data_IF_999854710683
#
_entry.id   IF_999854710683
#
_cell.length_a   1.000
_cell.length_b   1.000
_cell.length_c   1.000
_cell.angle_alpha   90.00
_cell.angle_beta   90.00
_cell.angle_gamma   90.00
#
_symmetry.space_group_name_H-M   'P 1'
#
loop_
_entity.id
_entity.type
_entity.pdbx_description
1 polymer ?
#
# COMPACT_ATOMS: atom_id res chain seq x y z
N UNK A 1 1.33 -27.92 8.26
CA UNK A 1 0.68 -26.71 7.45
C UNK A 1 1.90 -26.00 6.13
N UNK A 2 3.16 -25.94 7.20
CA UNK A 2 4.35 -25.26 6.18
C UNK A 2 4.28 -25.79 4.94
N UNK A 3 4.52 -27.14 4.67
CA UNK A 3 4.74 -27.97 3.57
C UNK A 3 4.19 -27.82 2.25
N UNK A 4 2.37 -27.50 2.50
CA UNK A 4 1.62 -27.52 1.20
C UNK A 4 1.27 -25.67 0.73
N UNK A 5 2.30 -25.17 1.95
CA UNK A 5 2.40 -23.63 0.76
C UNK A 5 3.38 -23.90 0.20
N UNK A 6 4.84 -24.27 0.66
CA UNK A 6 5.35 -24.28 -0.35
C UNK A 6 5.45 -25.12 -1.80
N UNK A 7 4.71 -26.35 -1.31
CA UNK A 7 4.39 -26.82 -2.92
C UNK A 7 3.62 -25.97 -3.85
N UNK A 8 2.67 -25.28 -3.55
CA UNK A 8 1.62 -24.32 -4.79
C UNK A 8 2.57 -23.49 -5.01
N UNK A 9 3.71 -23.01 -4.50
CA UNK A 9 4.89 -22.15 -4.93
C UNK A 9 5.60 -22.34 -5.53
N UNK A 10 6.15 -23.91 -5.73
CA UNK A 10 6.86 -24.41 -6.70
C UNK A 10 6.06 -24.93 -7.48
N UNK A 11 4.68 -24.99 -7.44
CA UNK A 11 3.80 -25.61 -8.94
C UNK A 11 3.80 -24.39 -10.00
N UNK A 12 3.57 -23.63 -9.10
CA UNK A 12 3.32 -21.82 -10.11
C UNK A 12 4.64 -21.34 -10.37
N UNK A 13 5.88 -21.59 -10.08
CA UNK A 13 7.49 -21.54 -10.62
C UNK A 13 7.41 -21.87 -11.51
N UNK A 14 7.27 -23.76 -11.35
CA UNK A 14 7.32 -24.54 -12.62
C UNK A 14 6.07 -24.52 -13.83
N UNK A 15 5.07 -24.06 -13.17
CA UNK A 15 4.32 -23.77 -14.31
C UNK A 15 4.73 -22.48 -15.01
N UNK A 16 4.89 -21.36 -14.82
CA UNK A 16 5.59 -19.85 -15.68
C UNK A 16 7.05 -20.03 -16.06
N UNK A 17 7.81 -21.35 -15.41
CA UNK A 17 9.15 -21.49 -16.07
C UNK A 17 8.88 -22.01 -17.41
N UNK A 18 7.47 -23.38 -17.20
CA UNK A 18 7.17 -24.01 -18.17
C UNK A 18 6.85 -23.13 -19.25
N UNK A 19 5.94 -22.51 -19.04
CA UNK A 19 5.00 -21.57 -20.07
C UNK A 19 6.14 -20.70 -20.93
N UNK A 20 7.16 -19.83 -19.92
CA UNK A 20 8.41 -18.95 -20.26
C UNK A 20 9.19 -20.19 -21.37
N UNK A 21 9.53 -21.36 -20.84
CA UNK A 21 9.94 -22.19 -21.95
C UNK A 21 9.38 -22.84 -23.56
N UNK A 22 7.88 -22.60 -23.05
CA UNK A 22 7.49 -23.45 -24.27
C UNK A 22 7.42 -22.23 -25.44
N UNK A 23 7.33 -20.66 -24.75
CA UNK A 23 7.19 -19.24 -25.32
C UNK A 23 8.55 -19.02 -25.79
N UNK A 24 9.51 -19.01 -25.62
CA UNK A 24 10.84 -19.27 -25.61
C UNK A 24 11.29 -19.96 -26.98
N UNK A 25 10.99 -21.17 -26.59
CA UNK A 25 10.99 -22.63 -27.65
C UNK A 25 10.13 -22.46 -28.91
N UNK A 26 8.89 -21.50 -28.66
CA UNK A 26 8.31 -21.34 -29.67
C UNK A 26 8.14 -19.99 -30.58
N UNK A 27 9.14 -19.36 -30.23
CA UNK A 27 9.91 -18.12 -30.78
C UNK A 27 11.15 -18.54 -31.66
N UNK A 28 11.99 -19.28 -30.72
CA UNK A 28 12.91 -19.48 -31.63
C UNK A 28 12.81 -20.61 -32.63
N UNK A 29 11.67 -21.54 -32.61
CA UNK A 29 11.08 -21.94 -34.00
C UNK A 29 10.78 -21.29 -34.72
N UNK A 30 9.93 -20.32 -34.82
CA UNK A 30 9.57 -19.51 -35.40
C UNK A 30 10.81 -18.65 -36.17
N UNK A 31 11.42 -18.28 -35.32
CA UNK A 31 12.68 -17.38 -35.80
C UNK A 31 13.67 -18.38 -36.37
N UNK A 32 13.79 -19.58 -36.19
CA UNK A 32 15.03 -20.71 -37.63
C UNK A 32 13.69 -20.85 -38.88
N UNK A 33 12.61 -21.10 -38.10
CA UNK A 33 11.63 -20.63 -39.87
C UNK A 33 11.46 -19.55 -40.35
N UNK A 34 11.90 -18.90 -40.27
CA UNK A 34 11.93 -16.95 -40.56
C UNK A 34 13.62 -16.81 -41.44
N UNK A 35 14.45 -17.47 -40.61
CA UNK A 35 15.84 -17.06 -40.64
C UNK A 35 16.27 -18.65 -41.18
N UNK A 36 16.52 -19.64 -42.33
CA UNK A 36 17.02 -20.76 -42.36
C UNK A 36 18.65 -20.17 -42.38
N UNK A 37 19.05 -19.95 -41.80
CA UNK A 37 21.43 -20.86 -41.77
C UNK A 37 21.54 -21.42 -43.23
N UNK A 38 22.04 -21.03 -44.51
CA UNK A 38 22.62 -21.65 -44.60
C UNK A 38 24.20 -22.31 -44.13
N UNK A 39 24.31 -23.24 -43.82
CA UNK A 39 25.21 -23.81 -43.41
C UNK A 39 26.17 -24.22 -44.67
N UNK A 40 27.55 -23.71 -45.11
CA UNK A 40 28.04 -24.00 -46.24
C UNK A 40 29.73 -24.67 -45.18
N UNK A 41 29.78 -25.89 -45.32
CA UNK A 41 31.78 -26.18 -45.17
C UNK A 41 32.20 -26.00 -46.17
N UNK A 42 33.58 -25.22 -45.82
CA UNK A 42 34.52 -25.44 -46.67
C UNK A 42 35.64 -24.34 -46.19
N UNK A 43 36.91 -25.28 -45.91
CA UNK A 43 38.17 -24.57 -45.74
C UNK A 43 38.87 -23.37 -45.79
N UNK A 44 40.02 -22.69 -45.54
CA UNK A 44 41.20 -22.46 -45.56
C UNK A 44 41.37 -20.78 -46.09
N UNK A 45 42.35 -20.13 -44.90
CA UNK A 45 42.91 -19.35 -45.10
C UNK A 45 43.38 -18.17 -45.86
N UNK A 46 43.19 -16.65 -44.73
CA UNK A 46 44.46 -15.58 -44.90
C UNK A 46 44.06 -14.49 -45.54
N UNK A 47 43.96 -13.41 -44.45
CA UNK A 47 44.89 -12.16 -45.01
C UNK A 47 44.01 -10.70 -45.55
N UNK A 48 43.79 -9.61 -44.49
CA UNK A 48 44.12 -8.02 -44.72
C UNK A 48 42.99 -7.69 -45.61
N UNK A 49 42.41 -6.56 -44.29
CA UNK A 49 42.47 -5.14 -44.84
C UNK A 49 41.72 -4.37 -46.03
N UNK A 50 41.16 -3.51 -45.28
CA UNK A 50 41.08 -1.66 -45.67
C UNK A 50 40.00 -2.18 -46.61
N UNK A 51 38.66 -0.79 -45.70
CA UNK A 51 37.83 0.11 -46.48
C UNK A 51 36.65 0.32 -47.43
N UNK A 52 35.84 1.47 -47.59
CA UNK A 52 34.73 2.10 -47.62
C UNK A 52 34.06 1.75 -48.74
N UNK A 53 32.71 1.76 -47.98
CA UNK A 53 31.59 2.54 -48.74
C UNK A 53 30.61 2.16 -49.97
N UNK A 54 29.52 2.03 -49.81
CA UNK A 54 28.14 2.06 -49.94
C UNK A 54 27.55 2.14 -51.35
N UNK A 55 26.26 1.88 -52.14
CA UNK A 55 25.53 0.55 -52.17
C UNK A 55 25.07 0.93 -53.64
N UNK A 56 24.58 -0.48 -54.24
CA UNK A 56 23.49 -0.32 -54.97
C UNK A 56 22.90 -1.75 -55.04
N UNK A 57 21.64 -1.95 -55.26
CA UNK A 57 20.32 -2.38 -55.93
C UNK A 57 20.26 -3.00 -56.72
N UNK A 58 19.68 -4.43 -56.75
CA UNK A 58 19.06 -5.23 -57.74
C UNK A 58 18.44 -6.97 -57.69
N UNK A 59 17.54 -7.23 -57.25
CA UNK A 59 16.71 -8.28 -57.65
C UNK A 59 17.52 -9.44 -58.01
N UNK A 60 17.30 -10.53 -56.90
CA UNK A 60 17.11 -12.44 -57.92
C UNK A 60 16.26 -12.69 -56.65
N UNK A 61 15.13 -13.50 -57.23
CA UNK A 61 14.26 -14.24 -57.14
C UNK A 61 14.65 -15.80 -56.59
N UNK A 62 14.32 -15.74 -55.54
CA UNK A 62 14.57 -17.39 -54.95
C UNK A 62 13.36 -18.28 -54.92
N UNK A 63 13.38 -19.21 -55.51
CA UNK A 63 12.35 -20.18 -55.48
C UNK A 63 11.42 -20.56 -53.82
N UNK A 64 10.66 -20.59 -54.07
CA UNK A 64 10.02 -21.22 -52.87
C UNK A 64 9.81 -22.97 -52.86
N UNK A 65 10.39 -23.28 -52.38
CA UNK A 65 10.27 -24.80 -52.03
C UNK A 65 9.01 -25.01 -51.25
N UNK A 66 7.78 -25.84 -51.60
CA UNK A 66 6.95 -25.81 -51.12
C UNK A 66 6.65 -27.32 -50.04
N UNK A 67 6.77 -27.33 -48.76
CA UNK A 67 6.67 -28.23 -48.35
C UNK A 67 5.18 -28.27 -47.83
N UNK A 68 5.32 -30.11 -47.82
CA UNK A 68 3.36 -30.18 -47.76
C UNK A 68 2.41 -29.65 -46.38
N UNK A 69 1.37 -29.29 -46.79
CA UNK A 69 0.20 -28.68 -46.06
C UNK A 69 -0.36 -29.15 -44.84
N UNK A 70 0.52 -30.49 -44.47
CA UNK A 70 -0.45 -31.50 -43.59
C UNK A 70 0.18 -31.39 -42.25
N UNK A 71 1.72 -31.31 -42.21
CA UNK A 71 2.12 -31.37 -40.52
C UNK A 71 1.78 -29.75 -40.07
N UNK A 72 1.55 -29.07 -40.69
CA UNK A 72 1.40 -27.61 -40.17
C UNK A 72 -0.18 -27.58 -39.80
N UNK A 73 -1.03 -27.87 -40.29
CA UNK A 73 -2.81 -28.25 -39.75
C UNK A 73 -2.20 -28.85 -38.27
N UNK A 74 -2.03 -30.29 -38.35
CA UNK A 74 -1.84 -30.84 -37.02
C UNK A 74 -1.49 -30.61 -35.84
N UNK A 75 -0.24 -29.23 -36.32
CA UNK A 75 0.26 -28.70 -35.20
C UNK A 75 -0.99 -27.60 -34.73
N UNK A 76 -1.56 -26.97 -35.99
CA UNK A 76 -2.19 -26.01 -35.54
C UNK A 76 -3.24 -26.37 -34.51
N UNK A 77 -4.19 -27.00 -34.93
CA UNK A 77 -5.03 -27.71 -34.02
C UNK A 77 -4.93 -28.55 -33.07
N UNK A 78 -3.72 -28.99 -32.93
CA UNK A 78 -3.14 -29.47 -31.41
C UNK A 78 -2.79 -28.46 -30.39
N UNK A 79 -2.27 -27.08 -30.85
CA UNK A 79 -1.93 -25.73 -30.48
C UNK A 79 -3.08 -25.31 -29.96
N UNK A 80 -4.38 -25.34 -31.18
CA UNK A 80 -5.66 -24.48 -30.83
C UNK A 80 -6.34 -25.40 -29.71
N UNK A 81 -6.39 -27.14 -29.52
CA UNK A 81 -7.18 -27.65 -28.48
C UNK A 81 -6.07 -27.63 -27.47
N UNK A 82 -5.25 -27.51 -27.08
CA UNK A 82 -4.58 -26.78 -25.88
C UNK A 82 -4.85 -25.87 -25.24
N UNK A 83 -4.61 -24.64 -26.23
CA UNK A 83 -5.46 -23.34 -26.04
C UNK A 83 -6.86 -23.09 -25.56
N UNK A 84 -7.88 -23.89 -26.34
CA UNK A 84 -9.12 -24.09 -25.92
C UNK A 84 -8.92 -25.32 -24.24
N UNK A 85 -8.40 -25.49 -23.91
CA UNK A 85 -8.53 -26.65 -22.70
C UNK A 85 -7.77 -25.99 -21.73
N UNK A 86 -6.65 -24.86 -21.96
CA UNK A 86 -6.10 -24.16 -21.06
C UNK A 86 -7.15 -23.01 -20.97
N UNK A 87 -8.21 -22.36 -21.51
CA UNK A 87 -8.93 -21.42 -21.94
C UNK A 87 -10.61 -22.24 -20.72
N UNK A 88 -10.67 -23.36 -21.15
CA UNK A 88 -11.57 -23.80 -20.21
C UNK A 88 -11.63 -24.25 -19.02
N UNK A 89 -10.05 -25.11 -18.32
CA UNK A 89 -9.78 -24.82 -17.69
C UNK A 89 -9.70 -23.58 -16.64
N UNK A 90 -8.96 -22.02 -17.21
CA UNK A 90 -9.04 -20.74 -16.62
C UNK A 90 -10.44 -20.71 -16.11
N UNK A 91 -11.20 -20.88 -17.42
CA UNK A 91 -12.87 -20.45 -17.52
C UNK A 91 -13.59 -21.20 -16.34
N UNK A 92 -13.25 -22.56 -16.29
CA UNK A 92 -13.90 -23.28 -14.72
C UNK A 92 -13.32 -22.79 -13.58
N UNK A 93 -11.70 -22.33 -13.32
CA UNK A 93 -11.52 -22.03 -12.39
C UNK A 93 -12.31 -19.96 -12.06
N UNK A 94 -12.16 -19.07 -13.39
CA UNK A 94 -12.83 -18.40 -13.12
C UNK A 94 -14.45 -18.44 -12.68
N UNK A 95 -15.29 -19.32 -13.16
CA UNK A 95 -16.37 -19.66 -12.91
C UNK A 95 -16.64 -19.99 -11.40
N UNK A 96 -15.78 -20.43 -10.67
CA UNK A 96 -15.60 -20.43 -9.25
C UNK A 96 -15.55 -19.06 -8.69
N UNK A 97 -15.22 -18.43 -8.99
CA UNK A 97 -15.38 -16.57 -8.82
C UNK A 97 -16.75 -16.28 -9.24
N UNK A 98 -18.11 -16.93 -8.73
CA UNK A 98 -19.19 -16.17 -8.89
C UNK A 98 -19.03 -15.47 -7.51
N UNK A 99 -19.30 -14.35 -7.92
CA UNK A 99 -19.33 -12.94 -7.39
C UNK A 99 -19.55 -13.20 -5.75
N UNK A 100 -18.41 -12.86 -5.24
CA UNK A 100 -18.55 -12.43 -3.28
C UNK A 100 -19.67 -11.34 -2.86
N UNK A 101 -20.67 -11.98 -3.19
CA UNK A 101 -21.47 -11.20 -2.77
C UNK A 101 -21.55 -11.37 -0.85
N UNK A 102 -21.06 -12.38 -0.48
CA UNK A 102 -20.33 -12.66 1.08
C UNK A 102 -19.51 -11.50 1.62
N UNK A 103 -20.40 -10.82 2.81
CA UNK A 103 -19.50 -10.74 4.12
C UNK A 103 -18.41 -10.99 4.44
N UNK A 104 -17.22 -10.32 4.21
CA UNK A 104 -16.02 -11.17 5.37
C UNK A 104 -16.76 -10.87 6.62
N UNK A 105 -15.89 -12.63 7.20
CA UNK A 105 -16.46 -12.72 8.89
C UNK A 105 -16.52 -11.79 9.53
N UNK A 106 -16.93 -11.28 10.55
CA UNK A 106 -16.77 -10.17 11.45
C UNK A 106 -15.39 -10.23 12.29
N UNK A 107 -15.03 -11.20 12.45
CA UNK A 107 -13.49 -12.03 12.70
C UNK A 107 -13.17 -12.51 12.20
N UNK A 108 -12.38 -11.75 11.77
CA UNK A 108 -11.38 -12.31 10.27
C UNK A 108 -10.73 -13.86 10.94
N UNK A 109 -10.20 -14.91 10.19
CA UNK A 109 -10.16 -16.32 10.90
C UNK A 109 -8.63 -16.20 10.37
N UNK A 110 -7.88 -15.24 10.29
CA UNK A 110 -6.50 -15.55 9.82
C UNK A 110 -5.33 -14.15 11.17
N UNK A 111 -6.16 -14.27 11.99
CA UNK A 111 -5.22 -13.07 13.05
C UNK A 111 -4.92 -14.19 13.57
N UNK A 112 -3.28 -13.59 14.47
CA UNK A 112 -2.48 -14.62 15.14
C UNK A 112 -2.56 -14.26 16.74
N UNK A 113 -2.91 -12.77 16.95
CA UNK A 113 -3.17 -11.78 18.13
C UNK A 113 -1.59 -11.31 18.26
N UNK A 114 -0.93 -11.86 19.53
CA UNK A 114 0.21 -11.34 19.58
C UNK A 114 1.82 -11.62 18.30
N UNK A 115 1.91 -10.45 18.17
CA UNK A 115 2.84 -10.17 16.82
C UNK A 115 4.37 -10.04 17.49
N UNK A 116 5.42 -10.98 16.31
CA UNK A 116 7.02 -10.19 16.95
C UNK A 116 7.16 -9.24 15.91
N UNK A 117 8.08 -8.04 16.17
CA UNK A 117 8.53 -7.18 15.17
C UNK A 117 9.90 -7.70 14.40
N UNK A 118 9.81 -8.24 13.96
CA UNK A 118 11.66 -8.32 13.27
C UNK A 118 11.72 -7.24 12.19
N UNK A 119 13.22 -7.45 11.92
CA UNK A 119 13.78 -6.63 11.42
C UNK A 119 13.59 -6.82 9.69
N UNK A 120 13.63 -5.74 8.62
CA UNK A 120 13.47 -6.33 7.72
C UNK A 120 14.15 -6.74 7.00
N UNK A 121 13.35 -7.78 5.78
CA UNK A 121 14.63 -8.29 5.08
C UNK A 121 15.50 -7.20 4.22
N UNK A 122 16.73 -7.90 3.90
CA UNK A 122 17.84 -7.22 3.29
C UNK A 122 17.48 -6.45 2.29
N UNK A 123 16.43 -6.98 1.28
CA UNK A 123 16.09 -6.86 -0.22
C UNK A 123 14.55 -5.79 -0.28
N UNK A 124 14.13 -5.84 0.97
CA UNK A 124 12.83 -4.91 1.11
C UNK A 124 13.43 -3.52 0.94
N UNK A 125 12.43 -2.49 0.21
CA UNK A 125 12.69 -1.64 -0.57
C UNK A 125 11.42 -0.88 -0.55
N UNK A 126 11.25 0.65 -0.60
CA UNK A 126 10.08 0.97 -0.94
C UNK A 126 9.79 1.46 -2.23
N UNK A 127 11.34 1.81 -2.92
CA UNK A 127 11.25 2.32 -4.82
C UNK A 127 10.87 0.74 -5.80
N UNK A 128 10.88 -0.10 -4.75
CA UNK A 128 10.34 -1.22 -5.89
C UNK A 128 9.21 -2.14 -5.38
N UNK A 129 8.32 -2.67 -6.49
CA UNK A 129 7.35 -3.58 -6.26
C UNK A 129 7.92 -4.47 -4.74
N UNK A 130 7.53 -4.59 -3.70
CA UNK A 130 7.56 -5.50 -2.73
C UNK A 130 7.15 -6.90 -2.95
N UNK A 131 7.98 -7.91 -3.20
CA UNK A 131 7.94 -9.13 -3.18
C UNK A 131 7.14 -9.99 -1.94
N UNK A 132 7.06 -9.14 -1.03
CA UNK A 132 6.79 -9.53 0.45
C UNK A 132 5.11 -9.04 0.77
N UNK A 133 4.77 -8.18 -0.08
CA UNK A 133 3.37 -7.44 -0.57
C UNK A 133 2.50 -7.71 -1.29
N UNK A 134 3.05 -8.69 -2.56
CA UNK A 134 2.44 -8.89 -3.83
C UNK A 134 1.05 -8.61 -3.90
N UNK A 135 0.33 -8.69 -2.75
CA UNK A 135 -1.42 -8.36 -2.53
C UNK A 135 -1.38 -7.09 -2.47
N UNK A 136 -1.08 -6.35 -2.50
CA UNK A 136 -0.99 -4.90 -2.06
C UNK A 136 -0.76 -4.48 -3.70
N UNK A 137 -1.85 -3.74 -3.96
CA UNK A 137 -2.02 -2.80 -5.05
C UNK A 137 -1.49 -1.59 -4.85
N UNK A 138 -1.44 -0.89 -6.66
CA UNK A 138 -0.70 0.59 -6.44
C UNK A 138 -1.20 1.34 -5.93
N UNK A 139 -0.55 2.31 -4.99
CA UNK A 139 -0.88 3.21 -4.19
C UNK A 139 -1.31 2.45 -2.83
N UNK A 140 -0.67 1.81 -2.64
CA UNK A 140 -1.12 0.95 -1.07
C UNK A 140 -2.16 0.75 -1.03
N UNK A 141 -2.93 0.11 -1.18
CA UNK A 141 -4.40 -0.39 -1.59
C UNK A 141 -4.39 -1.56 -1.53
N UNK A 142 -5.39 -2.68 -0.83
CA UNK A 142 -5.57 -4.10 -0.53
C UNK A 142 -7.12 -4.10 -0.07
N UNK A 143 -7.68 -4.88 -1.03
CA UNK A 143 -9.20 -5.84 -0.89
C UNK A 143 -8.71 -7.31 -0.56
N UNK A 144 -9.84 -8.28 0.13
CA UNK A 144 -9.66 -9.47 0.19
C UNK A 144 -10.21 -9.63 -1.08
N UNK A 145 -9.73 -10.53 -1.55
CA UNK A 145 -10.11 -11.45 -2.90
C UNK A 145 -11.51 -12.90 -2.98
N UNK A 146 -11.80 -12.90 -1.38
CA UNK A 146 -12.78 -13.96 -1.56
C UNK A 146 -13.99 -13.58 -0.61
N UNK A 147 -14.18 -12.67 -0.42
CA UNK A 147 -15.01 -11.85 0.53
C UNK A 147 -15.46 -10.12 0.39
N UNK A 148 -16.16 -9.90 0.67
CA UNK A 148 -16.62 -8.18 0.38
C UNK A 148 -16.15 -7.53 2.21
N UNK A 149 -14.93 -6.85 2.13
CA UNK A 149 -15.12 -5.91 3.11
C UNK A 149 -15.83 -5.09 4.11
N UNK A 150 -15.90 -5.53 4.94
CA UNK A 150 -17.07 -4.72 5.96
C UNK A 150 -16.52 -3.31 6.15
N UNK A 151 -15.03 -3.17 6.16
CA UNK A 151 -14.85 -1.74 6.03
C UNK A 151 -13.93 -0.96 5.24
N UNK A 152 -13.91 -0.41 4.76
CA UNK A 152 -13.40 0.39 3.80
C UNK A 152 -13.05 1.85 4.84
N UNK A 153 -11.41 1.70 4.81
CA UNK A 153 -10.31 2.48 5.71
C UNK A 153 -9.37 3.40 4.91
N UNK A 154 -9.65 4.39 5.03
CA UNK A 154 -8.28 5.76 4.90
C UNK A 154 -7.26 5.16 6.18
N UNK A 155 -6.26 5.40 5.62
CA UNK A 155 -4.90 5.59 6.94
C UNK A 155 -4.12 6.52 5.98
N UNK A 156 -4.14 7.60 7.14
CA UNK A 156 -3.70 8.80 7.26
C UNK A 156 -2.37 8.65 7.74
N UNK A 157 -1.25 9.17 7.42
CA UNK A 157 -0.03 9.18 8.32
C UNK A 157 0.80 10.48 7.87
N UNK A 158 0.89 11.36 9.51
CA UNK A 158 1.24 12.43 8.79
C UNK A 158 3.02 11.98 8.99
N UNK A 159 3.91 13.22 7.81
CA UNK A 159 4.99 13.05 7.81
C UNK A 159 5.86 13.59 7.82
N UNK A 160 7.41 13.69 8.00
CA UNK A 160 8.34 14.58 7.06
C UNK A 160 9.87 13.79 7.29
N UNK A 161 10.59 13.46 6.83
CA UNK A 161 11.98 12.98 6.58
C UNK A 161 12.25 11.96 7.64
N UNK A 162 11.37 11.05 7.63
CA UNK A 162 11.11 9.71 8.75
C UNK A 162 11.39 8.75 7.70
N UNK A 163 12.33 8.36 6.60
CA UNK A 163 12.21 7.11 5.58
C UNK A 163 12.43 6.20 6.05
N UNK A 164 13.26 5.66 7.06
CA UNK A 164 13.61 4.18 7.95
C UNK A 164 12.54 4.00 8.78
N UNK A 165 11.96 4.94 9.60
CA UNK A 165 10.51 4.70 9.81
C UNK A 165 9.26 4.39 9.33
N UNK A 166 9.40 5.07 8.14
CA UNK A 166 8.35 4.26 7.02
C UNK A 166 8.60 3.07 6.66
N UNK A 167 9.36 3.35 6.06
CA UNK A 167 9.90 1.38 5.46
C UNK A 167 9.59 0.39 6.89
N UNK A 168 10.30 0.77 7.90
CA UNK A 168 9.72 -0.65 8.91
C UNK A 168 8.10 -0.18 9.37
N UNK A 169 7.44 0.93 9.17
CA UNK A 169 5.91 0.54 9.10
C UNK A 169 5.10 -0.02 8.41
N UNK A 170 5.74 0.45 6.87
CA UNK A 170 4.88 0.16 5.52
C UNK A 170 5.02 -1.52 5.68
N UNK A 171 5.76 -2.02 6.02
CA UNK A 171 6.57 -3.46 5.98
C UNK A 171 5.49 -4.00 6.90
N UNK A 172 5.63 -3.55 8.20
CA UNK A 172 4.75 -4.20 9.24
C UNK A 172 3.74 -3.77 9.02
N UNK A 173 2.87 -3.22 9.08
CA UNK A 173 1.44 -2.74 8.55
C UNK A 173 0.73 -3.30 7.55
N UNK A 174 0.92 -3.66 6.12
CA UNK A 174 0.66 -4.25 5.42
C UNK A 174 0.24 -5.86 5.74
N UNK A 175 0.89 -6.28 6.78
CA UNK A 175 1.01 -7.66 7.09
C UNK A 175 -0.47 -7.81 7.87
N UNK A 176 -0.36 -7.07 9.26
CA UNK A 176 -2.03 -7.44 9.95
C UNK A 176 -2.69 -6.59 9.03
N UNK A 177 -2.85 -6.01 8.74
CA UNK A 177 -4.24 -4.93 7.68
C UNK A 177 -4.86 -6.11 6.54
N UNK A 178 -4.07 -6.83 5.79
CA UNK A 178 -4.03 -8.00 4.95
C UNK A 178 -5.25 -9.29 5.61
N UNK A 179 -4.46 -9.13 6.95
CA UNK A 179 -5.20 -10.16 7.88
C UNK A 179 -6.63 -9.61 8.79
N UNK A 180 -6.60 -9.02 8.96
CA UNK A 180 -7.93 -7.94 9.15
C UNK A 180 -8.58 -7.86 8.04
N UNK A 181 -8.85 -8.09 7.03
CA UNK A 181 -9.41 -8.43 5.97
C UNK A 181 -10.19 -6.87 5.51
N UNK A 182 -9.62 -5.81 5.57
CA UNK A 182 -9.98 -4.39 4.90
C UNK A 182 -9.89 -4.33 3.85
N UNK A 183 -10.68 -3.79 3.21
CA UNK A 183 -10.46 -2.84 2.23
C UNK A 183 -9.63 -1.41 2.46
N UNK A 184 -8.43 -1.27 2.98
CA UNK A 184 -7.98 -0.11 3.55
C UNK A 184 -7.11 0.77 2.19
N UNK A 185 -6.41 2.06 1.83
CA UNK A 185 -4.91 2.45 1.74
C UNK A 185 -4.82 3.14 2.50
N UNK A 186 -3.28 3.08 2.13
CA UNK A 186 -2.12 3.99 3.28
C UNK A 186 -2.34 5.34 2.41
N UNK A 187 -2.54 6.04 3.43
CA UNK A 187 -1.67 7.44 2.64
C UNK A 187 -0.45 8.49 3.65
N UNK A 188 -0.11 8.37 3.20
CA UNK A 188 1.48 9.34 3.82
C UNK A 188 1.22 10.89 3.38
N UNK A 189 1.31 11.38 4.20
CA UNK A 189 0.71 12.64 4.19
C UNK A 189 2.17 13.47 4.27
N UNK A 190 2.96 14.09 3.65
CA UNK A 190 4.16 14.44 3.86
C UNK A 190 4.02 16.27 4.17
N UNK A 191 4.39 16.82 4.81
CA UNK A 191 4.28 18.33 4.56
C UNK A 191 5.78 18.42 4.04
N UNK A 192 5.82 19.21 2.92
CA UNK A 192 6.46 20.20 2.37
C UNK A 192 7.31 20.92 3.03
N UNK A 193 8.46 21.09 2.36
CA UNK A 193 9.90 22.19 2.64
C UNK A 193 10.07 22.25 4.58
N UNK A 194 11.29 22.53 4.36
CA UNK A 194 12.06 22.80 5.77
C UNK A 194 11.76 23.73 7.43
N UNK A 195 9.81 23.58 6.88
CA UNK A 195 9.47 24.54 8.51
C UNK A 195 9.37 23.42 9.43
N UNK A 196 8.41 24.44 10.62
CA UNK A 196 7.91 24.09 11.43
C UNK A 196 7.07 23.08 11.19
N UNK A 197 7.10 21.26 12.11
CA UNK A 197 5.88 20.95 11.30
C UNK A 197 4.54 20.85 11.72
N UNK A 198 3.18 20.91 11.56
CA UNK A 198 2.14 20.51 11.88
C UNK A 198 0.94 19.80 11.91
N UNK A 199 1.33 18.66 12.39
CA UNK A 199 0.41 17.71 12.07
C UNK A 199 -1.14 17.85 11.84
N UNK A 200 -1.51 19.12 12.46
CA UNK A 200 -3.02 19.64 12.49
C UNK A 200 -3.67 19.80 10.55
N UNK A 201 -2.79 20.66 10.15
CA UNK A 201 -2.61 21.19 8.92
C UNK A 201 -2.78 20.09 8.09
N UNK A 202 -1.75 19.38 8.03
CA UNK A 202 -1.23 17.96 7.14
C UNK A 202 -2.34 16.70 7.77
N UNK A 203 -2.72 16.61 8.97
CA UNK A 203 -4.04 15.69 8.85
C UNK A 203 -5.11 16.13 7.95
N UNK A 204 -5.47 17.39 7.93
CA UNK A 204 -6.94 17.91 7.68
C UNK A 204 -6.83 17.99 6.05
N UNK A 205 -5.96 18.42 5.48
CA UNK A 205 -5.16 18.59 4.30
C UNK A 205 -5.65 17.21 3.53
N UNK A 206 -5.14 16.61 4.21
CA UNK A 206 -4.75 14.65 3.67
C UNK A 206 -6.10 14.20 3.91
N UNK A 207 -7.07 14.31 4.98
CA UNK A 207 -8.55 14.26 4.62
C UNK A 207 -9.55 14.55 3.80
N UNK A 208 -9.40 15.79 3.82
CA UNK A 208 -9.82 16.47 2.27
C UNK A 208 -9.53 15.93 1.01
N UNK A 209 -7.82 15.73 0.84
CA UNK A 209 -7.89 15.15 -0.45
C UNK A 209 -8.07 13.74 -0.88
N UNK A 210 -7.98 12.54 0.45
CA UNK A 210 -8.44 11.18 0.05
C UNK A 210 -10.56 11.34 0.17
N UNK A 211 -11.05 12.38 0.51
CA UNK A 211 -12.44 12.36 0.17
C UNK A 211 -12.56 12.49 -1.08
N UNK A 212 -11.80 13.89 -2.18
CA UNK A 212 -11.94 13.71 -3.62
C UNK A 212 -11.37 12.48 -3.93
N UNK A 213 -10.64 11.83 -3.67
CA UNK A 213 -10.27 10.44 -4.56
C UNK A 213 -11.07 9.53 -4.04
N UNK A 214 -11.32 9.60 -2.66
CA UNK A 214 -12.36 8.46 -2.12
C UNK A 214 -13.23 8.85 -1.76
N UNK A 215 -14.50 9.36 -2.30
CA UNK A 215 -15.27 9.97 -1.96
C UNK A 215 -16.72 9.07 -0.90
N UNK A 216 -16.41 7.64 -1.06
CA UNK A 216 -17.29 6.84 -0.26
C UNK A 216 -16.28 6.03 0.80
N UNK A 217 -15.02 6.64 1.54
CA UNK A 217 -14.39 6.48 2.41
C UNK A 217 -15.39 6.68 3.71
N UNK A 218 -15.37 6.32 4.81
CA UNK A 218 -15.80 6.47 6.02
C UNK A 218 -15.58 6.09 7.05
N UNK A 219 -14.43 5.49 7.54
CA UNK A 219 -13.25 5.19 8.13
C UNK A 219 -11.80 5.89 8.25
N UNK A 220 -11.44 6.48 9.16
CA UNK A 220 -10.11 7.37 9.27
C UNK A 220 -9.30 7.13 10.39
N UNK A 221 -7.89 6.06 10.13
CA UNK A 221 -7.02 5.99 10.74
C UNK A 221 -6.05 6.68 10.79
N UNK A 222 -6.06 7.65 11.96
CA UNK A 222 -4.90 8.62 12.16
C UNK A 222 -3.66 8.16 12.65
N UNK A 223 -2.69 7.61 12.02
CA UNK A 223 -1.92 7.20 12.66
C UNK A 223 -0.33 7.32 12.55
N UNK A 224 0.31 7.86 13.81
CA UNK A 224 1.86 8.11 14.11
C UNK A 224 2.72 7.30 13.27
N UNK A 225 3.55 7.54 12.31
CA UNK A 225 4.32 6.42 11.76
C UNK A 225 5.49 5.97 12.14
N UNK A 226 5.37 6.25 13.75
CA UNK A 226 6.50 5.37 14.61
C UNK A 226 5.93 4.53 15.42
N UNK A 227 4.76 4.11 15.16
CA UNK A 227 3.67 2.79 16.20
C UNK A 227 3.28 1.68 15.40
N UNK A 228 4.10 0.90 15.45
CA UNK A 228 3.72 -0.65 15.18
C UNK A 228 2.65 -1.09 16.22
N UNK A 229 1.34 -2.11 15.64
CA UNK A 229 0.59 -2.90 16.15
C UNK A 229 1.41 -3.76 16.41
N UNK A 230 1.53 -4.40 17.65
CA UNK A 230 1.92 -6.28 18.19
C UNK A 230 0.98 -7.18 18.56
N UNK A 231 -0.40 -6.49 18.35
CA UNK A 231 -1.18 -7.76 18.13
C UNK A 231 -2.56 -7.52 17.55
N UNK A 232 -2.41 -8.60 16.50
CA UNK A 232 -3.92 -7.72 15.45
C UNK A 232 -5.35 -8.35 15.52
N UNK A 233 -5.10 -8.58 16.65
CA UNK A 233 -6.84 -8.53 17.65
C UNK A 233 -7.36 -7.16 17.73
N UNK A 234 -6.30 -6.25 17.62
CA UNK A 234 -6.28 -4.71 17.65
C UNK A 234 -7.13 -4.05 15.79
N UNK A 235 -8.58 -4.39 15.68
CA UNK A 235 -9.11 -3.97 14.52
C UNK A 235 -8.66 -2.34 13.76
N UNK A 236 -7.61 -2.33 12.78
CA UNK A 236 -8.24 -1.19 12.60
C UNK A 236 -9.59 -0.54 11.82
N UNK A 237 -10.60 -0.62 12.13
CA UNK A 237 -11.65 -0.18 12.02
C UNK A 237 -12.58 0.84 12.97
N UNK A 238 -13.40 1.26 12.45
CA UNK A 238 -14.11 2.15 12.94
C UNK A 238 -15.24 2.06 13.44
N UNK A 239 -16.02 1.75 14.91
CA UNK A 239 -16.71 1.45 16.33
C UNK A 239 -17.85 2.89 15.40
N UNK A 240 -18.60 2.50 15.98
CA UNK A 240 -20.11 3.57 16.55
C UNK A 240 -19.22 4.81 17.29
N UNK A 241 -17.93 4.83 17.93
CA UNK A 241 -17.66 5.68 18.33
C UNK A 241 -16.38 6.17 17.96
N UNK A 242 -15.65 7.23 18.26
CA UNK A 242 -14.15 7.33 17.84
C UNK A 242 -13.44 6.31 19.10
N UNK A 243 -12.24 5.69 18.45
CA UNK A 243 -11.54 4.91 18.90
C UNK A 243 -10.13 4.70 19.41
N UNK A 244 -9.58 5.14 20.45
CA UNK A 244 -8.02 5.27 20.34
C UNK A 244 -7.60 4.15 20.63
N UNK A 245 -7.20 3.74 19.49
CA UNK A 245 -6.26 2.25 19.34
C UNK A 245 -4.82 2.12 19.84
N UNK A 246 -3.95 2.88 20.35
CA UNK A 246 -2.59 3.02 20.98
C UNK A 246 -2.79 2.95 22.10
N UNK A 247 -3.57 2.43 23.00
CA UNK A 247 -3.30 2.39 24.55
C UNK A 247 -2.47 2.08 25.64
N UNK A 248 -1.80 1.15 24.59
CA UNK A 248 -0.70 0.59 25.22
C UNK A 248 0.77 0.40 24.77
N UNK A 249 1.11 1.50 24.45
CA UNK A 249 2.59 1.45 23.97
C UNK A 249 3.62 1.58 24.66
N UNK A 250 4.75 0.24 24.41
CA UNK A 250 5.85 -0.12 24.99
C UNK A 250 6.54 1.20 25.94
N UNK A 251 6.84 1.88 25.04
CA UNK A 251 7.59 3.49 25.91
C UNK A 251 7.28 3.81 27.19
N UNK A 252 5.66 3.67 27.24
CA UNK A 252 4.90 3.78 28.76
C UNK A 252 4.97 2.33 29.54
N UNK A 253 5.83 1.50 29.18
CA UNK A 253 5.62 -0.17 29.86
C UNK A 253 4.45 -0.59 29.32
N UNK A 254 3.77 0.02 28.54
CA UNK A 254 1.94 -0.97 28.16
C UNK A 254 1.08 0.25 28.99
N UNK A 255 1.31 1.05 29.69
CA UNK A 255 0.38 1.81 30.44
C UNK A 255 -0.03 3.11 29.91
N UNK A 256 -1.74 3.54 29.86
CA UNK A 256 -1.98 4.50 29.03
C UNK A 256 -1.76 5.79 30.17
N UNK A 257 -0.64 6.73 29.34
CA UNK A 257 -0.23 7.82 30.48
C UNK A 257 -1.29 8.56 31.55
N UNK A 258 -2.68 9.00 30.92
CA UNK A 258 -3.30 9.93 31.19
C UNK A 258 -4.86 9.37 30.36
N UNK A 259 -6.10 9.48 31.03
CA UNK A 259 -7.09 9.26 30.35
C UNK A 259 -7.42 10.22 29.00
N UNK A 260 -7.00 11.17 28.82
CA UNK A 260 -7.54 11.76 28.13
C UNK A 260 -6.40 11.86 26.64
N UNK A 261 -5.63 10.86 26.66
CA UNK A 261 -4.73 10.65 25.93
C UNK A 261 -5.79 10.38 25.06
N UNK A 262 -5.49 10.87 23.25
CA UNK A 262 -5.91 10.37 22.07
C UNK A 262 -4.86 10.33 21.24
N UNK A 263 -3.82 10.42 21.41
CA UNK A 263 -2.57 10.09 20.31
C UNK A 263 -2.02 8.86 20.14
N UNK A 264 -0.77 9.19 18.86
CA UNK A 264 -0.74 8.00 18.51
C UNK A 264 -1.38 7.40 17.14
N UNK A 265 -2.12 6.06 17.69
CA UNK A 265 -3.30 5.94 16.81
C UNK A 265 -4.66 6.26 16.82
N UNK A 266 -5.29 6.78 16.29
CA UNK A 266 -7.08 7.07 16.52
C UNK A 266 -8.29 7.16 15.06
N UNK A 267 -8.83 6.55 15.53
CA UNK A 267 -9.97 5.71 14.50
C UNK A 267 -11.28 6.55 14.77
N UNK A 268 -11.70 7.02 13.43
CA UNK A 268 -12.61 8.11 13.86
C UNK A 268 -13.56 7.74 12.27
N UNK A 269 -15.08 7.80 12.31
CA UNK A 269 -16.19 7.77 10.94
C UNK A 269 -15.80 9.02 10.41
N UNK A 270 -16.14 9.28 9.27
CA UNK A 270 -15.99 10.43 8.39
C UNK A 270 -16.95 11.74 9.18
N UNK A 271 -18.50 10.99 9.72
CA UNK A 271 -19.03 12.08 10.60
C UNK A 271 -18.47 12.65 11.73
N UNK A 272 -17.62 11.77 12.53
CA UNK A 272 -16.64 12.75 13.57
C UNK A 272 -15.99 13.17 13.51
N UNK A 273 -15.00 12.70 12.12
CA UNK A 273 -14.54 14.04 11.94
C UNK A 273 -14.54 14.97 11.61
N UNK A 274 -15.57 15.31 10.63
CA UNK A 274 -16.37 16.28 10.48
C UNK A 274 -17.02 17.03 11.92
N UNK A 275 -17.90 16.49 12.46
CA UNK A 275 -18.36 16.95 13.67
C UNK A 275 -17.40 17.71 14.81
N UNK A 276 -16.28 17.23 14.85
CA UNK A 276 -15.22 17.90 15.51
C UNK A 276 -14.56 18.86 14.83
N UNK A 277 -14.28 18.98 13.80
CA UNK A 277 -14.06 19.73 12.76
C UNK A 277 -12.13 19.43 12.51
N UNK A 278 -11.95 18.33 12.48
CA UNK A 278 -10.65 18.12 12.50
C UNK A 278 -9.39 18.36 13.58
N UNK A 279 -8.27 17.81 13.68
CA UNK A 279 -7.79 18.81 14.06
C UNK A 279 -7.25 20.20 14.34
N UNK A 280 -6.97 21.09 15.33
CA UNK A 280 -6.21 22.04 15.49
C UNK A 280 -5.54 22.43 14.34
N UNK A 281 -5.62 23.42 13.69
CA UNK A 281 -4.75 24.30 12.86
C UNK A 281 -3.21 24.95 13.87
N UNK A 282 -3.68 25.63 15.02
CA UNK A 282 -2.57 26.22 15.66
C UNK A 282 -1.48 25.49 16.12
N UNK A 283 -0.91 24.14 16.29
CA UNK A 283 -0.04 23.31 16.92
C UNK A 283 1.09 23.56 15.69
N UNK A 284 1.85 24.61 15.66
CA UNK A 284 3.27 24.15 15.35
C UNK A 284 4.45 24.02 16.24
N UNK A 285 4.66 22.93 15.86
CA UNK A 285 5.53 22.15 16.64
C UNK A 285 4.80 21.49 17.57
N UNK A 286 6.04 20.37 18.12
CA UNK A 286 5.41 19.20 18.78
C UNK A 286 4.32 19.57 20.23
N UNK A 287 3.35 18.88 20.41
CA UNK A 287 2.44 18.56 21.77
C UNK A 287 1.05 19.39 21.99
N UNK A 288 -0.15 18.56 22.51
CA UNK A 288 -1.11 19.68 22.65
C UNK A 288 -2.24 19.45 21.64
N UNK A 289 -1.98 18.87 20.49
CA UNK A 289 -2.82 18.86 19.63
C UNK A 289 -3.92 17.57 19.09
N UNK A 290 -3.16 16.56 20.36
CA UNK A 290 -4.16 15.55 20.42
C UNK A 290 -4.93 15.60 21.88
N UNK A 291 -4.23 16.40 22.70
CA UNK A 291 -5.07 16.79 23.53
C UNK A 291 -6.63 17.94 23.43
N UNK A 292 -6.31 19.03 22.36
CA UNK A 292 -7.33 19.20 21.91
C UNK A 292 -8.59 18.32 20.69
N UNK A 293 -7.88 17.54 20.41
CA UNK A 293 -8.88 16.58 19.66
C UNK A 293 -9.52 15.74 20.56
N UNK A 294 -9.10 15.52 21.76
CA UNK A 294 -9.85 14.87 22.69
C UNK A 294 -10.85 16.03 23.55
N UNK A 295 -10.49 16.79 23.92
CA UNK A 295 -11.18 18.28 24.08
C UNK A 295 -12.41 18.45 22.64
N UNK A 296 -12.48 18.33 22.07
CA UNK A 296 -13.63 17.93 20.51
C UNK A 296 -14.27 17.06 20.77
N UNK A 297 -13.27 16.24 20.63
CA UNK A 297 -14.50 14.61 20.90
C UNK A 297 -15.53 14.78 22.12
N UNK A 298 -15.26 15.41 23.33
CA UNK A 298 -15.67 15.56 24.45
C UNK A 298 -16.82 16.67 24.11
N UNK A 299 -16.44 17.85 23.88
CA UNK A 299 -17.40 19.13 23.24
C UNK A 299 -18.17 18.91 22.54
N UNK A 300 -18.23 18.05 21.29
CA UNK A 300 -18.98 17.10 20.63
C UNK A 300 -19.90 16.25 21.19
N UNK A 301 -19.69 15.50 22.14
CA UNK A 301 -20.63 14.56 23.31
C UNK A 301 -20.76 13.52 22.40
N UNK A 302 -19.27 13.32 22.14
CA UNK A 302 -19.03 11.53 21.44
C UNK A 302 -18.48 11.07 22.81
N UNK A 303 -18.92 9.76 22.46
CA UNK A 303 -17.89 9.07 23.83
C UNK A 303 -16.79 8.02 23.06
N UNK A 304 -15.60 8.19 23.70
CA UNK A 304 -14.53 7.76 23.27
C UNK A 304 -14.00 6.10 23.63
N UNK A 305 -14.05 5.35 22.64
CA UNK A 305 -13.61 4.04 22.93
C UNK A 305 -12.90 3.37 23.06
N UNK A 306 -12.30 2.71 23.64
CA UNK A 306 -10.77 1.77 23.74
C UNK A 306 -11.02 0.43 23.88
N UNK A 307 -10.25 -0.28 22.79
CA UNK A 307 -9.58 -1.80 23.18
C UNK A 307 -9.22 -1.74 24.56
N UNK A 308 -9.46 -3.48 24.79
CA UNK A 308 -8.74 -3.89 26.23
C UNK A 308 -7.16 -3.70 25.87
N UNK A 309 -6.51 -3.20 26.60
CA UNK A 309 -5.28 -3.30 26.40
C UNK A 309 -4.10 -4.32 26.52
N UNK A 310 -4.78 -5.26 26.77
CA UNK A 310 -4.29 -7.09 26.49
C UNK A 310 -4.10 -6.61 25.08
N UNK A 311 -4.98 -6.46 24.03
CA UNK A 311 -4.60 -6.66 22.37
C UNK A 311 -4.58 -5.12 22.25
N UNK A 312 -4.00 -4.24 22.18
CA UNK A 312 -4.41 -2.62 22.25
C UNK A 312 -2.67 -2.19 22.30
N UNK A 313 -1.64 -3.28 22.33
CA UNK A 313 -0.59 -3.22 22.29
C UNK A 313 0.53 -2.32 21.20
N UNK A 314 1.32 -1.65 21.65
CA UNK A 314 1.86 -1.06 20.57
C UNK A 314 3.84 -0.69 20.61
N UNK A 315 4.57 -1.15 19.74
CA UNK A 315 6.30 -0.70 19.65
C UNK A 315 6.12 0.42 19.18
N UNK A 316 6.69 1.31 19.86
CA UNK A 316 7.19 2.78 19.45
C UNK A 316 8.67 2.36 18.93
N UNK A 317 8.92 2.96 17.66
CA UNK A 317 10.60 3.03 16.70
C UNK A 317 11.13 4.22 17.17
N UNK A 318 12.38 3.75 17.45
CA UNK A 318 12.87 5.37 18.34
C UNK A 318 13.21 6.07 17.23
N UNK A 319 12.95 7.26 17.19
CA UNK A 319 13.57 8.49 16.85
C UNK A 319 13.94 9.65 17.51
N UNK A 320 14.19 10.91 16.42
CA UNK A 320 14.50 12.13 17.68
C UNK A 320 13.38 12.73 17.72
N UNK A 321 13.21 13.31 18.81
CA UNK A 321 11.59 14.47 19.28
C UNK A 321 12.02 15.74 18.34
N UNK A 322 10.49 15.90 17.84
CA UNK A 322 10.55 17.28 17.41
C UNK A 322 11.01 18.55 18.48
N UNK A 323 10.64 19.57 17.65
CA UNK A 323 10.87 20.73 18.82
C UNK A 323 9.91 20.96 19.56
N UNK A 324 9.88 20.97 20.76
CA UNK A 324 8.64 21.22 21.52
C UNK A 324 8.16 22.76 21.45
N UNK A 325 6.44 22.49 21.49
CA UNK A 325 6.09 23.50 21.04
C UNK A 325 5.73 24.65 22.31
N UNK A 326 6.69 25.61 22.44
CA UNK A 326 6.35 26.60 23.64
C UNK A 326 5.05 27.12 24.08
N UNK A 327 4.45 27.33 22.78
CA UNK A 327 2.40 28.04 23.37
C UNK A 327 1.91 26.91 23.40
N UNK A 328 2.21 25.45 23.38
CA UNK A 328 1.18 24.62 23.18
C UNK A 328 -0.22 24.61 24.23
N UNK A 329 0.67 24.89 25.37
CA UNK A 329 -0.70 25.12 26.73
C UNK A 329 -1.15 26.18 26.57
N UNK A 330 -1.02 27.64 25.71
CA UNK A 330 -1.30 29.13 25.54
C UNK A 330 -2.46 28.10 24.56
N UNK A 331 -2.18 27.72 23.43
CA UNK A 331 -2.95 27.08 22.49
C UNK A 331 -4.21 26.17 23.06
N UNK A 332 -3.94 25.04 24.19
CA UNK A 332 -4.87 24.00 24.50
C UNK A 332 -5.89 24.72 25.72
N UNK A 333 -5.67 25.94 26.11
CA UNK A 333 -6.34 26.19 27.13
C UNK A 333 -7.33 26.92 26.25
N UNK A 334 -7.70 27.26 24.93
CA UNK A 334 -8.47 27.91 24.10
C UNK A 334 -9.03 27.12 23.69
N UNK A 335 -8.97 25.87 23.80
CA UNK A 335 -8.91 24.97 22.62
C UNK A 335 -10.90 25.19 22.25
N UNK A 336 -11.64 25.02 23.29
CA UNK A 336 -12.87 24.98 23.10
C UNK A 336 -13.98 26.28 22.60
N UNK A 337 -13.07 27.45 22.51
CA UNK A 337 -13.58 28.69 21.93
C UNK A 337 -13.12 28.60 20.34
N UNK A 338 -12.28 27.73 19.81
CA UNK A 338 -11.97 27.51 18.93
C UNK A 338 -12.17 25.82 18.07
N UNK A 339 -13.38 25.23 18.78
CA UNK A 339 -13.35 24.26 17.44
C UNK A 339 -13.86 24.51 16.16
N UNK A 340 -15.28 25.44 16.41
CA UNK A 340 -16.07 25.68 15.58
C UNK A 340 -15.32 26.39 14.09
N UNK A 341 -14.25 27.07 14.74
CA UNK A 341 -13.47 28.35 13.72
C UNK A 341 -11.65 27.57 13.97
N UNK A 342 -11.81 26.40 13.81
CA UNK A 342 -10.09 26.32 13.70
C UNK A 342 -10.54 24.76 13.23
N UNK A 343 -10.11 24.60 12.07
CA UNK A 343 -10.30 22.88 11.67
C UNK A 343 -10.04 22.52 10.29
N UNK A 344 -10.88 21.63 9.88
CA UNK A 344 -11.08 21.22 8.43
C UNK A 344 -11.72 22.00 7.51
N UNK A 345 -12.80 22.89 8.21
CA UNK A 345 -13.79 23.62 7.41
C UNK A 345 -12.91 25.13 7.13
N UNK A 346 -11.88 25.52 7.98
CA UNK A 346 -11.33 26.50 7.02
C UNK A 346 -9.72 26.45 7.28
N UNK A 347 -9.13 25.37 7.36
CA UNK A 347 -7.77 24.86 6.66
C UNK A 347 -6.92 25.15 5.49
N UNK A 348 -6.01 25.82 5.61
CA UNK A 348 -5.10 26.51 4.41
C UNK A 348 -4.14 25.38 4.52
N UNK A 349 -4.09 25.18 3.23
CA UNK A 349 -3.15 24.20 2.37
C UNK A 349 -2.93 24.24 0.80
N UNK A 350 -1.64 23.63 0.53
CA UNK A 350 -1.63 23.26 -1.10
C UNK A 350 -1.35 22.23 -0.98
N UNK A 351 -2.03 21.16 -1.93
CA UNK A 351 -1.48 19.78 -2.09
C UNK A 351 -0.55 20.19 -3.81
N UNK A 352 0.98 20.19 -3.61
CA UNK A 352 2.15 19.93 -4.52
C UNK A 352 1.92 18.92 -5.50
N UNK A 353 1.94 17.46 -4.63
CA UNK A 353 1.72 16.52 -5.75
C UNK A 353 1.03 15.45 -5.21
N UNK A 354 0.28 14.58 -5.82
CA UNK A 354 -0.04 13.15 -5.62
C UNK A 354 1.59 12.10 -6.61
N UNK A 355 1.66 11.22 -5.49
CA UNK A 355 2.36 9.96 -6.14
C UNK A 355 1.90 8.75 -5.41
N UNK A 356 1.92 7.73 -6.64
CA UNK A 356 0.81 6.08 -6.36
C UNK A 356 2.46 5.15 -6.40
N UNK A 357 2.90 5.36 -4.90
CA UNK A 357 4.18 3.93 -4.78
C UNK A 357 3.17 2.61 -4.68
N UNK A 358 3.91 1.71 -4.86
CA UNK A 358 3.19 0.65 -4.34
C UNK A 358 2.59 0.17 -3.39
N UNK A 359 3.11 0.33 -2.43
CA UNK A 359 3.11 0.21 -0.96
C UNK A 359 2.28 1.73 0.31
N UNK A 360 2.02 2.32 -0.82
CA UNK A 360 1.26 3.70 -0.05
C UNK A 360 0.84 4.65 -1.52
N UNK A 361 -0.01 6.16 -1.05
CA UNK A 361 -0.45 6.76 -1.89
C UNK A 361 0.32 8.17 -0.92
N UNK A 362 1.30 8.84 -1.49
CA UNK A 362 2.09 9.93 -1.16
C UNK A 362 1.13 11.79 -1.86
N UNK A 363 0.93 11.89 -0.35
CA UNK A 363 0.19 13.34 -0.94
C UNK A 363 1.40 14.50 0.04
N UNK A 364 2.08 15.38 -0.85
CA UNK A 364 2.89 16.44 -0.83
C UNK A 364 2.05 17.78 -0.30
N UNK A 365 2.19 17.77 0.97
CA UNK A 365 1.55 19.25 1.25
C UNK A 365 2.02 20.18 1.59
N UNK A 366 1.83 21.61 1.32
CA UNK A 366 2.07 23.04 1.26
C UNK A 366 1.11 23.21 2.47
N UNK A 367 2.06 23.68 4.17
CA UNK A 367 1.07 23.83 5.04
C UNK A 367 1.17 25.21 5.37
N UNK A 368 1.71 26.09 4.61
CA UNK A 368 2.06 27.75 4.29
C UNK A 368 2.94 28.03 5.67
N UNK A 369 2.46 28.98 6.35
CA UNK A 369 3.78 29.65 7.44
C UNK A 369 2.92 29.65 8.56
N UNK A 370 3.49 29.70 9.99
CA UNK A 370 2.86 30.06 10.92
C UNK A 370 2.81 31.82 11.12
N UNK A 371 1.69 32.39 10.99
CA UNK A 371 0.92 33.72 10.91
C UNK A 371 0.93 34.40 12.79
#
# INVERSE_FOLDING_TARGET
MIVFHQQNYLYKLCLLSSILMIITSFLNIMYILRHPTTHVDGEHDKQKLSTTVKPEDSSQTTKVMKIPNNQSIIFQAAFKKMLDSFNEKFISTMHQHNSTNVLCPSIPPDLEGPLIIKGLPKNFSLFNESSYHFQVQLGGRHQPKTCLARHKVAIIVPYRNRWEILEQFLFHTHIFLQRQQLDYRIFVCEQAYDKTFNKGIVMNGCFKEILKLEPNTRCFIMHDVDLLLIDDRNMYSCPTNPRHLSVAVDKFQFYLPYPELVGGVLAMRREHYLLVNGYSTNYWGWGGEDDDMHKRIVKKKLILDRPPAAIARYKMLKHSHQKLNPARMKVLRTANNRIDSDGVNNVIYKLLNTTLYHLYTHLLIDVGEQH
#
